data_IF_057511224485
#
_entry.id   IF_057511224485
#
_cell.length_a   1.000
_cell.length_b   1.000
_cell.length_c   1.000
_cell.angle_alpha   90.00
_cell.angle_beta   90.00
_cell.angle_gamma   90.00
#
_symmetry.space_group_name_H-M   'P 1'
#
loop_
_entity.id
_entity.type
_entity.pdbx_description
1 polymer ?
#
# COMPACT_ATOMS: atom_id res chain seq x y z
N UNK A 1 4.24 24.09 -13.90
CA UNK A 1 2.79 22.99 -14.33
C UNK A 1 2.24 22.79 -12.63
N UNK A 2 0.96 22.57 -12.75
CA UNK A 2 1.02 21.89 -10.97
C UNK A 2 1.37 20.36 -10.33
N UNK A 3 1.94 20.06 -9.23
CA UNK A 3 2.18 19.00 -9.63
C UNK A 3 0.79 18.04 -8.66
N UNK A 4 1.76 16.75 -9.19
CA UNK A 4 1.00 15.48 -8.69
C UNK A 4 1.45 15.10 -7.45
N UNK A 5 0.50 14.67 -6.08
CA UNK A 5 0.81 14.53 -4.85
C UNK A 5 0.53 12.79 -4.81
N UNK A 6 1.58 12.14 -4.53
CA UNK A 6 1.78 10.58 -4.32
C UNK A 6 1.64 10.90 -2.40
N UNK A 7 0.65 9.98 -2.34
CA UNK A 7 0.42 9.56 -0.71
C UNK A 7 1.04 8.64 -0.15
N UNK A 8 1.81 7.22 -1.05
CA UNK A 8 2.38 6.29 -0.92
C UNK A 8 3.32 6.39 0.14
N UNK A 9 4.04 5.23 1.25
CA UNK A 9 5.17 5.03 1.47
C UNK A 9 6.35 5.81 0.59
N UNK A 10 7.28 6.23 0.86
CA UNK A 10 8.04 7.16 0.31
C UNK A 10 8.92 6.65 -0.83
N UNK A 11 9.60 5.23 0.26
CA UNK A 11 10.22 4.63 -1.18
C UNK A 11 9.41 4.07 -2.39
N UNK A 12 7.77 3.56 -1.74
CA UNK A 12 7.31 3.00 -2.86
C UNK A 12 6.62 4.52 -3.92
N UNK A 13 6.42 5.94 -3.14
CA UNK A 13 6.02 6.69 -4.30
C UNK A 13 7.01 7.01 -4.79
N UNK A 14 8.57 7.23 -4.56
CA UNK A 14 9.76 7.47 -5.32
C UNK A 14 10.02 6.43 -6.83
N UNK A 15 9.49 5.16 -6.11
CA UNK A 15 9.90 4.19 -7.38
C UNK A 15 8.57 3.96 -8.36
N UNK A 16 7.29 4.49 -7.66
CA UNK A 16 6.10 4.64 -8.57
C UNK A 16 6.65 6.03 -9.59
N UNK A 17 7.33 6.91 -9.14
CA UNK A 17 7.15 8.30 -10.02
C UNK A 17 8.19 7.82 -11.10
N UNK A 18 9.35 7.14 -10.76
CA UNK A 18 10.37 6.78 -11.50
C UNK A 18 10.16 6.32 -12.75
N UNK A 19 8.63 5.54 -12.75
CA UNK A 19 8.29 4.69 -13.84
C UNK A 19 7.04 5.37 -14.99
N UNK A 20 6.93 6.71 -14.28
CA UNK A 20 6.27 7.20 -15.03
C UNK A 20 7.19 7.92 -16.11
N UNK A 21 6.48 8.71 -17.23
CA UNK A 21 7.47 9.94 -18.01
C UNK A 21 7.45 10.90 -17.96
N UNK A 22 7.00 11.60 -16.43
CA UNK A 22 7.23 12.79 -16.23
C UNK A 22 8.60 12.85 -15.36
N UNK A 23 8.74 14.28 -15.24
CA UNK A 23 9.67 14.32 -13.94
C UNK A 23 9.53 14.55 -12.99
N UNK A 24 10.65 14.25 -11.86
CA UNK A 24 10.50 14.12 -10.45
C UNK A 24 10.00 15.12 -10.02
N UNK A 25 10.42 16.62 -10.52
CA UNK A 25 9.72 18.05 -9.97
C UNK A 25 8.03 18.28 -10.22
N UNK A 26 7.56 17.59 -11.12
CA UNK A 26 6.39 16.87 -11.37
C UNK A 26 5.44 16.19 -10.02
N UNK A 27 6.29 15.68 -9.03
CA UNK A 27 6.01 15.14 -8.37
C UNK A 27 5.82 15.78 -6.62
N UNK A 28 5.01 15.62 -5.71
CA UNK A 28 5.30 16.08 -4.53
C UNK A 28 4.86 14.58 -3.74
N UNK A 29 5.52 14.14 -2.63
CA UNK A 29 5.36 13.67 -1.60
C UNK A 29 5.22 13.45 -0.35
N UNK A 30 3.95 13.11 0.20
CA UNK A 30 3.61 12.89 1.70
C UNK A 30 2.92 11.75 1.78
N UNK A 31 3.73 10.89 2.32
CA UNK A 31 3.51 9.59 2.72
C UNK A 31 2.67 9.15 3.99
N UNK A 32 1.74 9.54 3.98
CA UNK A 32 0.15 9.28 4.75
C UNK A 32 0.07 7.92 5.78
N UNK A 33 0.63 6.94 5.16
CA UNK A 33 1.25 5.64 6.00
C UNK A 33 2.43 5.66 5.68
N UNK A 34 3.23 5.09 6.89
CA UNK A 34 4.81 4.76 7.33
C UNK A 34 4.47 3.06 7.85
N UNK A 35 5.49 2.51 7.12
CA UNK A 35 5.56 1.34 7.70
C UNK A 35 6.95 1.27 9.03
N UNK A 36 6.78 0.95 9.79
CA UNK A 36 7.53 1.01 10.82
C UNK A 36 7.73 -0.19 11.55
N UNK A 37 9.23 -0.93 11.21
CA UNK A 37 9.42 -1.99 12.18
C UNK A 37 9.32 -2.49 13.20
N UNK A 38 9.37 -3.39 13.84
CA UNK A 38 8.82 -3.57 15.08
C UNK A 38 9.83 -4.10 15.36
N UNK A 39 10.97 -4.19 16.32
CA UNK A 39 12.07 -4.80 17.29
C UNK A 39 12.03 -6.23 17.79
N UNK A 40 12.14 -7.83 16.65
CA UNK A 40 11.69 -8.78 16.84
C UNK A 40 12.68 -9.27 16.93
N UNK A 41 12.66 -10.20 18.25
CA UNK A 41 13.41 -11.98 17.86
C UNK A 41 12.98 -12.71 17.03
N UNK A 42 13.23 -13.20 16.31
CA UNK A 42 12.86 -14.28 15.57
C UNK A 42 13.07 -15.80 16.03
N UNK A 43 11.92 -16.26 16.10
CA UNK A 43 12.37 -17.58 17.04
C UNK A 43 13.23 -18.80 16.49
N UNK A 44 13.05 -19.82 16.93
CA UNK A 44 14.48 -20.86 16.43
C UNK A 44 13.70 -21.07 15.35
N UNK A 45 13.92 -21.28 13.82
CA UNK A 45 13.18 -21.53 12.61
C UNK A 45 13.61 -22.95 12.19
N UNK A 46 14.23 -23.44 12.58
CA UNK A 46 14.54 -25.45 12.63
C UNK A 46 13.23 -25.96 13.36
N UNK A 47 12.50 -25.52 13.85
CA UNK A 47 11.08 -26.09 14.56
C UNK A 47 10.29 -25.98 13.82
N UNK A 48 10.53 -25.22 11.98
CA UNK A 48 9.25 -24.49 11.18
C UNK A 48 9.32 -25.28 10.30
N UNK A 49 8.17 -26.19 9.23
CA UNK A 49 8.88 -26.56 8.10
C UNK A 49 9.02 -25.63 6.81
N UNK A 50 8.58 -23.94 6.99
CA UNK A 50 8.59 -22.80 6.11
C UNK A 50 8.00 -21.89 6.83
N UNK A 51 7.86 -20.43 6.44
CA UNK A 51 8.33 -19.31 7.04
C UNK A 51 7.20 -18.72 5.78
N UNK A 52 5.95 -18.02 6.04
CA UNK A 52 4.98 -17.62 5.09
C UNK A 52 5.21 -16.20 5.21
N UNK A 53 5.42 -15.32 3.81
CA UNK A 53 5.56 -13.78 3.75
C UNK A 53 4.39 -13.24 3.06
N UNK A 54 3.59 -12.48 3.37
CA UNK A 54 2.62 -11.64 2.71
C UNK A 54 3.06 -9.81 1.95
N UNK A 55 4.28 -9.86 2.49
CA UNK A 55 4.92 -8.62 2.18
C UNK A 55 6.64 -8.61 2.06
N UNK A 56 7.08 -8.02 0.92
CA UNK A 56 8.25 -7.81 0.83
C UNK A 56 9.09 -7.13 2.29
N UNK A 57 8.74 -6.44 3.41
CA UNK A 57 9.63 -5.91 4.21
C UNK A 57 9.36 -6.80 5.47
N UNK A 58 9.15 -7.95 5.64
CA UNK A 58 9.55 -9.45 6.07
C UNK A 58 10.92 -10.20 5.79
N UNK A 59 10.90 -10.12 4.14
CA UNK A 59 11.77 -11.14 3.73
C UNK A 59 13.15 -10.82 3.96
N UNK A 60 13.48 -9.39 4.18
CA UNK A 60 15.26 -9.07 4.86
C UNK A 60 15.54 -9.90 5.57
N UNK A 61 14.76 -10.30 6.29
CA UNK A 61 15.40 -11.02 7.60
C UNK A 61 15.39 -12.32 8.05
N UNK A 62 15.13 -12.89 6.70
CA UNK A 62 15.24 -14.27 6.94
C UNK A 62 16.31 -15.00 6.21
N UNK A 63 17.08 -16.17 6.82
CA UNK A 63 18.06 -17.13 6.58
C UNK A 63 17.79 -17.24 4.93
N UNK A 64 18.22 -17.64 3.90
CA UNK A 64 17.93 -18.46 2.14
C UNK A 64 17.54 -19.67 2.92
N UNK A 65 18.40 -20.52 3.61
CA UNK A 65 18.40 -22.05 4.08
C UNK A 65 16.99 -22.17 4.39
N UNK A 66 16.15 -21.19 4.74
CA UNK A 66 14.22 -21.57 5.32
C UNK A 66 13.48 -21.60 3.77
N UNK A 67 12.71 -23.20 4.11
CA UNK A 67 11.87 -22.96 2.90
C UNK A 67 10.86 -21.60 2.90
N UNK A 68 10.74 -20.52 1.86
CA UNK A 68 9.74 -19.46 2.40
C UNK A 68 8.92 -19.48 0.98
N UNK A 69 7.76 -19.12 1.93
CA UNK A 69 6.01 -19.18 0.87
C UNK A 69 5.67 -17.64 0.90
N UNK A 70 6.08 -16.91 -0.29
CA UNK A 70 5.81 -15.84 -0.46
C UNK A 70 4.76 -15.17 -1.68
N UNK A 71 4.07 -14.21 -1.31
CA UNK A 71 3.29 -13.51 -2.07
C UNK A 71 4.26 -12.44 -3.12
N UNK A 72 3.73 -12.56 -4.41
CA UNK A 72 4.75 -12.30 -5.34
C UNK A 72 5.71 -13.14 -6.13
N UNK A 73 6.35 -14.35 -5.32
CA UNK A 73 7.07 -15.36 -6.25
C UNK A 73 7.02 -16.76 -6.10
N UNK A 74 5.65 -16.68 -5.16
CA UNK A 74 5.25 -18.64 -4.69
C UNK A 74 3.80 -18.03 -5.29
N UNK A 75 3.01 -16.91 -4.71
CA UNK A 75 1.91 -16.85 -5.61
C UNK A 75 1.04 -15.41 -5.93
N UNK A 76 1.06 -15.14 -6.54
CA UNK A 76 -0.08 -13.56 -6.41
C UNK A 76 -0.22 -12.46 -5.70
N UNK A 77 -1.64 -13.76 -4.78
CA UNK A 77 -2.35 -12.62 -3.64
C UNK A 77 -1.82 -13.59 -2.23
N UNK A 78 -2.45 -13.52 -0.94
CA UNK A 78 -2.53 -14.15 -0.14
C UNK A 78 -3.66 -15.09 -0.18
N UNK A 79 -4.46 -15.13 -0.70
CA UNK A 79 -5.60 -16.10 -0.40
C UNK A 79 -5.04 -17.36 -2.20
N UNK A 80 -4.44 -16.75 -2.82
CA UNK A 80 -3.97 -17.74 -3.68
C UNK A 80 -2.92 -18.67 -3.22
N UNK A 81 -2.00 -17.76 -2.73
CA UNK A 81 -0.45 -18.58 -1.31
C UNK A 81 -1.50 -19.29 -0.54
N UNK A 82 -2.50 -19.15 0.52
CA UNK A 82 -2.54 -20.07 1.07
C UNK A 82 -3.57 -21.45 0.66
N UNK A 83 -4.53 -21.63 -0.90
CA UNK A 83 -4.40 -22.26 -1.62
C UNK A 83 -3.05 -23.64 -2.08
N UNK A 84 -1.85 -22.85 -2.83
CA UNK A 84 -1.14 -23.10 -3.14
C UNK A 84 -0.26 -24.02 -2.26
N UNK A 85 -0.25 -23.57 -0.77
CA UNK A 85 0.24 -24.48 0.57
C UNK A 85 -0.55 -25.63 0.59
N UNK A 86 -1.58 -25.49 0.40
CA UNK A 86 -2.46 -27.18 1.25
C UNK A 86 -2.24 -27.53 -0.19
N UNK A 87 -2.32 -27.63 -1.45
CA UNK A 87 -2.18 -27.98 -2.89
C UNK A 87 -0.78 -28.93 -2.83
N UNK A 88 -0.01 -28.24 -2.39
CA UNK A 88 1.43 -28.28 -2.65
C UNK A 88 1.79 -29.25 -1.65
N UNK A 89 0.82 -29.53 -0.54
CA UNK A 89 1.35 -30.31 0.89
C UNK A 89 -0.34 -31.42 1.25
N UNK A 90 -0.33 -32.19 0.62
CA UNK A 90 -1.53 -32.71 0.73
C UNK A 90 -1.23 -34.01 1.91
N UNK A 91 -2.30 -33.52 2.51
CA UNK A 91 -2.13 -34.95 4.00
C UNK A 91 -0.88 -34.51 5.02
N UNK A 92 -0.26 -33.52 4.41
CA UNK A 92 0.73 -33.21 5.75
C UNK A 92 0.36 -31.93 6.53
N UNK A 93 0.40 -32.04 7.89
CA UNK A 93 0.28 -31.09 8.96
C UNK A 93 1.48 -30.30 9.21
N UNK A 94 1.66 -29.19 8.67
CA UNK A 94 2.69 -28.28 8.30
C UNK A 94 2.48 -27.14 10.11
N UNK A 95 3.97 -27.49 10.45
CA UNK A 95 4.44 -25.96 11.47
C UNK A 95 4.61 -24.80 10.44
N UNK A 96 3.85 -23.42 10.34
CA UNK A 96 4.34 -23.01 9.61
C UNK A 96 4.65 -21.19 10.60
N UNK A 97 5.56 -20.42 10.61
CA UNK A 97 5.90 -18.87 10.93
C UNK A 97 5.23 -18.08 10.21
N UNK A 98 3.90 -17.19 10.48
CA UNK A 98 3.31 -16.14 9.53
C UNK A 98 4.42 -14.95 9.88
N UNK A 99 5.21 -14.54 9.28
CA UNK A 99 5.35 -13.38 9.70
C UNK A 99 4.83 -11.98 8.81
N UNK A 100 4.40 -11.33 9.36
CA UNK A 100 3.07 -10.39 8.94
C UNK A 100 3.27 -8.95 9.91
N UNK A 101 2.64 -7.93 9.09
CA UNK A 101 2.37 -6.79 9.37
C UNK A 101 1.19 -6.89 10.47
N UNK A 102 0.82 -5.48 12.02
CA UNK A 102 -0.12 -5.54 13.03
C UNK A 102 -1.60 -6.04 12.08
N UNK A 103 -1.89 -5.08 11.15
CA UNK A 103 -2.45 -5.26 10.29
C UNK A 103 -2.82 -6.45 8.92
N UNK A 104 -3.42 -7.27 8.72
CA UNK A 104 -3.71 -7.95 7.70
C UNK A 104 -5.02 -7.60 7.01
N UNK A 105 -4.85 -7.77 5.55
CA UNK A 105 -5.93 -7.75 4.82
C UNK A 105 -7.13 -9.34 4.75
N UNK A 106 -6.21 -10.67 5.13
CA UNK A 106 -6.45 -11.79 4.66
C UNK A 106 -6.08 -13.09 5.94
N UNK A 107 -7.13 -13.26 6.26
CA UNK A 107 -7.38 -13.96 7.85
C UNK A 107 -6.27 -15.40 6.88
N UNK A 108 -4.98 -15.22 7.26
CA UNK A 108 -4.10 -16.83 6.74
C UNK A 108 -4.17 -18.10 7.70
N UNK A 109 -4.25 -17.82 9.25
CA UNK A 109 -4.30 -19.14 9.47
C UNK A 109 -5.45 -19.70 9.98
N UNK A 110 -6.92 -18.49 9.61
CA UNK A 110 -8.05 -19.64 9.38
C UNK A 110 -8.07 -20.48 7.94
N UNK A 111 -7.90 -19.69 6.99
CA UNK A 111 -7.50 -20.37 5.43
C UNK A 111 -6.30 -21.65 5.76
N UNK A 112 -5.40 -21.69 6.73
CA UNK A 112 -4.60 -22.82 6.91
C UNK A 112 -4.95 -23.56 8.16
N UNK A 113 -6.28 -23.64 8.42
CA UNK A 113 -6.29 -24.20 9.93
C UNK A 113 -6.02 -25.65 10.06
N UNK A 114 -6.11 -26.24 8.98
CA UNK A 114 -5.52 -27.77 9.16
C UNK A 114 -3.69 -27.77 9.26
N UNK A 115 -2.97 -26.74 9.14
CA UNK A 115 -1.71 -26.35 9.76
C UNK A 115 -1.02 -25.72 10.98
N UNK A 116 -0.49 -26.14 11.78
CA UNK A 116 -0.29 -24.99 12.73
C UNK A 116 0.53 -24.16 12.49
N UNK A 117 -0.11 -22.88 12.41
CA UNK A 117 0.63 -21.26 12.59
C UNK A 117 0.72 -20.75 13.60
N UNK A 118 2.05 -20.42 13.29
CA UNK A 118 2.88 -19.34 14.68
C UNK A 118 2.62 -18.13 13.94
N UNK A 119 2.68 -16.89 14.05
CA UNK A 119 2.20 -15.81 14.42
C UNK A 119 3.19 -14.85 14.41
N UNK A 120 4.05 -14.09 13.91
CA UNK A 120 5.27 -13.08 14.11
C UNK A 120 4.59 -11.86 13.72
N UNK A 121 4.37 -10.89 14.59
CA UNK A 121 4.44 -9.04 13.92
C UNK A 121 5.45 -7.94 13.88
N UNK A 122 5.90 -8.52 12.72
CA UNK A 122 7.63 -7.37 12.53
C UNK A 122 7.66 -5.66 12.19
N UNK A 123 6.05 -6.06 11.64
CA UNK A 123 5.60 -3.94 10.95
C UNK A 123 4.79 -3.80 11.57
N UNK A 124 4.69 -2.80 11.51
CA UNK A 124 2.90 -1.88 11.66
C UNK A 124 2.75 -0.80 10.57
N UNK A 125 1.68 -0.40 10.15
CA UNK A 125 1.42 0.73 9.10
C UNK A 125 0.93 1.89 9.91
N UNK A 126 1.33 2.44 10.04
CA UNK A 126 1.67 3.78 10.78
C UNK A 126 0.82 5.08 10.12
N UNK A 127 -0.54 5.79 10.54
CA UNK A 127 -0.96 6.69 10.02
C UNK A 127 -0.85 8.13 10.22
N UNK A 128 -0.40 8.81 9.26
CA UNK A 128 -0.34 9.93 9.64
C UNK A 128 -1.07 10.63 10.65
N UNK A 129 -0.22 12.13 11.43
CA UNK A 129 -1.20 12.17 12.41
C UNK A 129 -1.67 14.06 11.91
N UNK A 130 -0.39 14.73 10.86
CA UNK A 130 -1.41 15.61 10.19
C UNK A 130 -0.59 15.72 8.56
N UNK A 131 -0.88 16.16 7.79
CA UNK A 131 -0.25 16.92 6.54
C UNK A 131 0.83 17.79 6.86
N UNK A 132 1.70 18.08 6.53
CA UNK A 132 3.50 18.96 6.44
C UNK A 132 2.52 20.13 6.00
N UNK A 133 3.78 20.97 7.02
CA UNK A 133 3.38 22.81 6.40
C UNK A 133 3.36 23.10 4.87
N UNK A 134 4.34 22.32 4.25
CA UNK A 134 4.75 22.44 3.12
C UNK A 134 3.54 22.01 2.10
N UNK A 135 2.69 20.86 2.38
CA UNK A 135 1.74 20.55 1.90
C UNK A 135 0.54 21.57 1.70
N UNK A 136 0.33 21.81 2.94
CA UNK A 136 -0.83 22.68 3.13
C UNK A 136 -0.47 23.83 2.54
N UNK A 137 0.27 24.86 2.08
CA UNK A 137 0.70 25.88 1.76
C UNK A 137 0.57 25.56 0.15
N UNK A 138 1.36 24.17 -0.04
CA UNK A 138 1.31 23.81 -1.52
C UNK A 138 -0.17 23.93 -2.61
N UNK A 139 -1.28 23.55 -1.24
CA UNK A 139 -2.60 23.59 -1.76
C UNK A 139 -3.48 25.04 -1.76
N UNK A 140 -2.97 25.52 -0.66
CA UNK A 140 -3.70 27.14 -0.42
C UNK A 140 -2.63 28.02 -1.94
N UNK A 141 -1.41 27.58 -2.01
CA UNK A 141 -0.89 28.56 -3.47
C UNK A 141 -1.76 27.81 -4.95
N UNK A 142 -2.48 27.06 -4.70
CA UNK A 142 -2.83 26.42 -6.04
C UNK A 142 -1.91 25.32 -6.77
N UNK A 143 -0.60 24.79 -6.15
CA UNK A 143 0.28 24.10 -6.68
C UNK A 143 0.06 22.98 -6.39
N UNK A 144 -1.29 22.53 -6.16
CA UNK A 144 -1.21 20.40 -6.24
C UNK A 144 -2.34 20.56 -7.80
N UNK A 145 -2.39 20.03 -8.84
CA UNK A 145 -3.57 19.80 -9.99
C UNK A 145 -4.14 18.17 -9.63
N UNK A 146 -3.44 16.94 -8.93
CA UNK A 146 -3.80 15.94 -8.61
C UNK A 146 -3.33 15.08 -7.57
N UNK A 147 -4.02 14.43 -7.25
CA UNK A 147 -3.37 13.64 -5.53
C UNK A 147 -3.81 12.26 -6.40
N UNK A 148 -2.54 11.50 -6.16
CA UNK A 148 -2.62 9.89 -6.46
C UNK A 148 -3.11 8.68 -5.56
N UNK A 149 -4.22 8.04 -5.32
CA UNK A 149 -4.76 7.20 -4.10
C UNK A 149 -4.46 5.44 -4.83
N UNK A 150 -3.56 4.72 -3.34
CA UNK A 150 -3.41 3.68 -4.62
C UNK A 150 -3.86 2.69 -3.40
N UNK A 151 -4.85 2.79 -2.05
CA UNK A 151 -5.72 2.39 -1.33
C UNK A 151 -6.63 2.98 -0.52
N UNK A 152 -7.98 2.78 -0.17
CA UNK A 152 -8.86 2.91 0.08
C UNK A 152 -8.77 3.91 1.80
N UNK A 153 -8.15 2.82 1.88
CA UNK A 153 -7.51 3.49 3.78
C UNK A 153 -6.48 4.78 3.61
N UNK A 154 -5.99 5.07 2.52
CA UNK A 154 -5.02 6.16 2.41
C UNK A 154 -5.57 7.22 1.95
N UNK A 155 -6.65 7.48 0.68
CA UNK A 155 -7.78 8.19 0.77
C UNK A 155 -8.12 8.45 1.82
N UNK A 156 -9.19 8.09 2.62
CA UNK A 156 -9.97 8.30 4.35
C UNK A 156 -8.81 8.69 4.99
N UNK A 157 -7.57 8.62 5.19
CA UNK A 157 -6.70 9.00 6.14
C UNK A 157 -6.79 10.55 5.72
N UNK A 158 -6.34 10.64 4.10
CA UNK A 158 -5.89 12.18 3.27
C UNK A 158 -7.54 12.57 3.68
N UNK A 159 -8.64 12.34 3.37
CA UNK A 159 -9.97 13.37 3.51
C UNK A 159 -9.74 13.77 4.83
N UNK A 160 -9.76 12.90 6.77
CA UNK A 160 -9.61 13.52 7.57
C UNK A 160 -8.59 14.10 8.01
N UNK A 161 -7.34 14.21 7.45
CA UNK A 161 -6.16 15.09 7.34
C UNK A 161 -6.70 16.32 7.02
N UNK A 162 -6.95 16.37 5.70
CA UNK A 162 -7.86 17.70 4.49
C UNK A 162 -8.76 18.34 5.44
N UNK A 163 -9.66 17.41 5.98
CA UNK A 163 -10.48 18.45 6.52
C UNK A 163 -9.81 19.08 7.87
N UNK A 164 -9.16 18.97 9.16
CA UNK A 164 -8.23 19.15 9.97
C UNK A 164 -7.82 19.81 9.63
N UNK A 165 -6.86 20.04 8.31
CA UNK A 165 -6.34 21.42 8.13
C UNK A 165 -6.91 22.27 7.61
N UNK A 166 -7.97 22.29 7.56
CA UNK A 166 -9.40 23.05 6.80
C UNK A 166 -9.02 23.77 5.43
N UNK A 167 -7.89 22.69 4.38
CA UNK A 167 -7.95 22.87 3.08
C UNK A 167 -9.02 22.05 1.95
N UNK A 168 -10.09 21.89 2.01
CA UNK A 168 -10.97 21.03 1.39
C UNK A 168 -11.52 22.38 0.72
N UNK A 169 -11.72 23.60 0.40
CA UNK A 169 -12.21 24.36 -0.19
C UNK A 169 -11.04 24.38 -1.50
N UNK A 170 -9.82 24.48 -1.31
CA UNK A 170 -8.60 24.43 -2.38
C UNK A 170 -8.54 22.94 -3.34
N UNK A 171 -9.55 22.32 -2.87
CA UNK A 171 -9.46 21.18 -3.80
C UNK A 171 -10.35 21.25 -5.15
N UNK A 172 -11.11 22.41 -4.95
CA UNK A 172 -12.37 22.04 -6.37
C UNK A 172 -12.06 21.59 -7.47
N UNK A 173 -10.58 21.98 -7.88
CA UNK A 173 -10.25 21.55 -9.26
C UNK A 173 -9.19 20.79 -9.45
N UNK A 174 -8.97 20.21 -7.99
CA UNK A 174 -8.28 19.22 -7.88
C UNK A 174 -8.29 17.80 -8.71
N UNK A 175 -7.52 17.09 -9.35
CA UNK A 175 -8.52 15.33 -9.67
C UNK A 175 -7.85 14.50 -8.33
N UNK A 176 -8.73 13.87 -8.25
CA UNK A 176 -8.34 12.64 -7.79
C UNK A 176 -8.00 11.12 -8.38
N UNK A 177 -6.90 10.63 -8.52
CA UNK A 177 -6.60 9.60 -9.58
C UNK A 177 -6.20 8.33 -8.32
N UNK A 178 -7.56 7.49 -8.51
CA UNK A 178 -8.15 6.16 -7.81
C UNK A 178 -7.78 5.16 -8.72
N UNK A 179 -6.74 4.45 -7.75
CA UNK A 179 -6.04 3.29 -8.49
C UNK A 179 -7.48 1.66 -8.47
N UNK A 180 -8.68 2.03 -7.80
CA UNK A 180 -10.26 1.31 -7.78
C UNK A 180 -11.06 2.57 -7.15
N UNK A 181 -12.22 2.21 -7.85
CA UNK A 181 -13.71 2.28 -7.36
C UNK A 181 -13.78 2.31 -5.75
N UNK A 182 -12.57 1.33 -5.07
CA UNK A 182 -13.13 1.01 -3.31
C UNK A 182 -13.15 2.97 -3.09
N UNK A 183 -12.60 3.67 -3.67
CA UNK A 183 -12.15 4.97 -3.33
C UNK A 183 -13.23 5.98 -3.32
N UNK A 184 -14.28 6.29 -4.07
CA UNK A 184 -14.30 6.81 -4.77
C UNK A 184 -15.88 7.27 -4.00
N UNK A 185 -16.45 6.47 -2.80
CA UNK A 185 -17.47 7.02 -1.80
C UNK A 185 -16.84 7.89 -0.98
N UNK A 186 -15.70 7.47 -0.45
CA UNK A 186 -15.17 8.83 0.53
C UNK A 186 -14.83 9.70 0.06
N UNK A 187 -14.47 9.76 -1.70
CA UNK A 187 -13.68 11.13 -2.23
C UNK A 187 -14.88 11.82 -2.50
N UNK A 188 -15.83 11.41 -2.91
CA UNK A 188 -17.02 12.17 -3.93
C UNK A 188 -17.47 13.22 -3.60
N UNK A 189 -17.65 13.94 -2.10
CA UNK A 189 -17.98 14.98 -1.56
C UNK A 189 -16.86 16.06 -1.64
N UNK A 190 -15.67 15.93 -1.75
CA UNK A 190 -14.46 16.82 -1.92
C UNK A 190 -14.27 16.99 -4.01
N UNK A 191 -14.19 16.08 -4.46
CA UNK A 191 -13.70 16.05 -5.61
C UNK A 191 -14.94 15.81 -6.69
N UNK A 192 -16.10 15.14 -6.30
CA UNK A 192 -16.72 15.15 -7.29
C UNK A 192 -16.59 14.87 -8.25
N UNK A 193 -17.41 15.48 -9.46
CA UNK A 193 -16.53 14.39 -11.27
C UNK A 193 -15.23 14.63 -11.35
N UNK A 194 -14.44 15.38 -10.55
CA UNK A 194 -12.73 15.04 -10.87
C UNK A 194 -12.13 14.00 -9.94
N UNK A 195 -13.06 12.96 -9.72
CA UNK A 195 -12.29 11.99 -9.09
C UNK A 195 -12.50 11.21 -10.65
N UNK A 196 -11.15 10.42 -10.95
CA UNK A 196 -10.09 9.48 -12.14
C UNK A 196 -10.12 8.05 -11.59
N UNK A 197 -10.91 6.83 -11.90
CA UNK A 197 -10.48 5.80 -11.54
C UNK A 197 -9.52 5.20 -12.94
N UNK A 198 -8.76 4.64 -12.20
CA UNK A 198 -8.17 3.72 -12.84
C UNK A 198 -8.57 2.39 -13.73
N UNK A 199 -8.64 2.34 -15.31
CA UNK A 199 -8.89 1.00 -15.86
C UNK A 199 -8.52 -0.02 -15.53
N UNK A 200 -7.43 -0.89 -14.59
CA UNK A 200 -7.01 -1.48 -14.05
C UNK A 200 -6.86 -1.13 -13.10
N UNK A 201 -7.13 -2.38 -11.27
CA UNK A 201 -6.52 -1.84 -10.66
C UNK A 201 -5.25 -2.27 -9.82
N UNK A 202 -4.47 -2.11 -10.89
CA UNK A 202 -2.75 -1.93 -10.47
C UNK A 202 -1.95 -0.82 -10.56
N UNK A 203 -0.52 -1.28 -10.40
CA UNK A 203 0.07 -0.37 -10.99
C UNK A 203 0.29 -0.30 -11.78
N UNK A 204 0.03 -0.82 -13.04
CA UNK A 204 0.23 -0.29 -14.31
C UNK A 204 -1.09 0.18 -15.32
N UNK A 205 -2.09 0.47 -14.37
CA UNK A 205 -3.20 1.57 -14.65
C UNK A 205 -3.16 2.63 -14.33
N UNK A 206 -2.51 3.09 -13.11
CA UNK A 206 -2.40 4.26 -12.23
C UNK A 206 -1.11 4.68 -13.03
N UNK A 207 0.14 4.12 -13.56
CA UNK A 207 1.15 4.74 -14.50
C UNK A 207 0.62 4.92 -16.20
N UNK A 208 -0.35 4.21 -16.90
CA UNK A 208 -1.08 4.93 -17.95
C UNK A 208 -2.28 5.96 -17.53
N UNK A 209 -2.64 6.10 -16.10
CA UNK A 209 -3.31 7.20 -15.92
C UNK A 209 -2.69 8.37 -15.75
N UNK A 210 -1.79 8.34 -15.34
CA UNK A 210 -0.53 9.74 -14.92
C UNK A 210 -0.06 10.37 -16.79
N UNK A 211 0.68 9.21 -17.06
CA UNK A 211 0.88 8.90 -18.03
C UNK A 211 0.00 10.18 -19.16
N UNK A 212 -1.09 9.83 -19.00
CA UNK A 212 -2.01 10.10 -20.17
C UNK A 212 -2.17 11.89 -19.91
N UNK A 213 -1.92 12.63 -18.76
CA UNK A 213 -2.15 14.05 -18.25
C UNK A 213 -1.03 14.62 -18.77
N UNK A 214 -0.14 14.15 -19.47
CA UNK A 214 0.60 15.03 -20.61
C UNK A 214 0.20 16.51 -21.07
N UNK A 215 0.27 17.83 -20.15
CA UNK A 215 -0.67 18.73 -20.89
C UNK A 215 -1.54 19.49 -19.89
N UNK A 216 -1.37 19.26 -18.14
CA UNK A 216 -1.80 20.07 -17.70
C UNK A 216 -1.18 21.14 -16.84
#
# INVERSE_FOLDING_TARGET
MRKILITRPKAQGLNFARQTCLDMDDFLFEPLIEIRLIDVTLPDLNIYDGVIITSAHAKDALPESIKCYSVGDYAPTAKELAVRIIRDNPNEMLRLLYIRGADVAFDMKYALSEHKIDELISYEAVAAHALSDELIASFKNGNIGAIAFFSKRTAEIFVKLAQKADILDNMKDIKALCISNSMVECLYSIFGDNIKVSHSPDLQGMLRMINNMKGY
#
